data_IF_555637623145
#
_entry.id   IF_555637623145
#
_cell.length_a   1.000
_cell.length_b   1.000
_cell.length_c   1.000
_cell.angle_alpha   90.00
_cell.angle_beta   90.00
_cell.angle_gamma   90.00
#
_symmetry.space_group_name_H-M   'P 1'
#
loop_
_entity.id
_entity.type
_entity.pdbx_description
1 polymer ?
#
# COMPACT_ATOMS: atom_id res chain seq x y z
N UNK A 1 15.02 0.85 9.79
CA UNK A 1 14.03 -0.25 9.75
C UNK A 1 14.27 -1.52 8.44
N UNK A 2 14.76 -2.69 9.14
CA UNK A 2 15.35 -3.52 8.31
C UNK A 2 13.92 -4.92 8.17
N UNK A 3 13.90 -5.54 7.05
CA UNK A 3 12.21 -6.57 6.77
C UNK A 3 12.74 -7.84 8.05
N UNK A 4 14.36 -8.14 7.84
CA UNK A 4 14.42 -9.45 8.61
C UNK A 4 14.21 -9.26 9.99
N UNK A 5 13.95 -7.98 10.62
CA UNK A 5 13.57 -7.54 12.05
C UNK A 5 11.86 -7.44 12.51
N UNK A 6 10.90 -7.66 11.39
CA UNK A 6 9.83 -8.07 11.52
C UNK A 6 9.19 -9.18 11.71
N UNK A 7 8.90 -9.45 12.87
CA UNK A 7 7.64 -10.48 13.16
C UNK A 7 6.62 -10.92 12.37
N UNK A 8 6.93 -12.25 11.55
CA UNK A 8 5.71 -12.52 11.33
C UNK A 8 4.96 -13.28 11.15
N UNK A 9 5.09 -14.01 12.71
CA UNK A 9 4.47 -14.94 13.40
C UNK A 9 3.10 -14.67 13.71
N UNK A 10 2.46 -13.07 13.89
CA UNK A 10 2.00 -12.54 14.32
C UNK A 10 0.20 -12.44 13.77
N UNK A 11 -0.71 -12.62 14.54
CA UNK A 11 -2.09 -13.51 14.00
C UNK A 11 -2.90 -12.95 14.61
N UNK A 12 -4.11 -12.97 14.46
CA UNK A 12 -5.51 -13.00 14.91
C UNK A 12 -5.97 -14.39 15.30
N UNK A 13 -6.72 -13.88 16.56
CA UNK A 13 -6.89 -15.46 17.30
C UNK A 13 -7.98 -16.42 16.49
N UNK A 14 -8.84 -15.51 16.06
CA UNK A 14 -10.11 -15.97 15.41
C UNK A 14 -11.12 -15.06 14.06
N UNK A 15 -11.84 -15.63 13.73
CA UNK A 15 -12.50 -14.88 12.87
C UNK A 15 -13.67 -13.74 13.34
N UNK A 16 -14.03 -14.33 15.05
CA UNK A 16 -14.85 -13.06 15.36
C UNK A 16 -14.29 -12.01 16.11
N UNK A 17 -12.38 -11.77 15.97
CA UNK A 17 -11.68 -11.08 16.47
C UNK A 17 -11.64 -10.29 15.05
N UNK A 18 -11.30 -11.15 13.87
CA UNK A 18 -10.84 -10.34 12.43
C UNK A 18 -12.22 -9.64 11.86
N UNK A 19 -13.03 -10.42 12.18
CA UNK A 19 -14.61 -9.35 11.54
C UNK A 19 -14.86 -8.04 12.32
N UNK A 20 -15.16 -8.15 13.83
CA UNK A 20 -14.90 -7.20 14.60
C UNK A 20 -14.08 -5.79 14.85
N UNK A 21 -12.68 -6.08 14.68
CA UNK A 21 -11.64 -5.16 14.57
C UNK A 21 -11.53 -5.09 12.85
N UNK A 22 -12.16 -5.33 12.10
CA UNK A 22 -12.11 -5.11 10.62
C UNK A 22 -13.06 -3.78 10.31
N UNK A 23 -14.37 -4.40 10.79
CA UNK A 23 -15.39 -3.33 10.73
C UNK A 23 -15.53 -2.19 11.97
N UNK A 24 -14.91 -2.28 12.81
CA UNK A 24 -14.66 -1.47 13.80
C UNK A 24 -13.60 -0.07 12.94
N UNK A 25 -12.73 -0.46 12.32
CA UNK A 25 -11.94 0.16 11.20
C UNK A 25 -12.27 0.74 10.00
N UNK A 26 -13.13 -0.25 9.47
CA UNK A 26 -13.84 0.63 7.93
C UNK A 26 -15.37 1.55 8.45
N UNK A 27 -15.85 1.10 9.07
CA UNK A 27 -16.36 2.75 9.90
C UNK A 27 -15.69 3.65 10.19
N UNK A 28 -14.72 3.88 10.77
CA UNK A 28 -13.35 4.51 10.67
C UNK A 28 -13.08 5.21 10.07
N UNK A 29 -12.70 5.05 8.96
CA UNK A 29 -11.74 5.30 7.50
C UNK A 29 -13.50 5.77 6.72
N UNK A 30 -14.72 5.28 7.03
CA UNK A 30 -16.01 6.17 6.43
C UNK A 30 -16.16 7.39 7.47
N UNK A 31 -15.97 7.41 8.03
CA UNK A 31 -15.88 8.44 8.85
C UNK A 31 -14.42 10.00 8.44
N UNK A 32 -13.32 9.30 8.14
CA UNK A 32 -12.25 9.84 7.39
C UNK A 32 -12.59 10.20 6.07
N UNK A 33 -13.19 9.71 5.34
CA UNK A 33 -13.95 10.05 4.41
C UNK A 33 -14.56 11.22 4.37
N UNK A 34 -15.63 11.16 4.85
CA UNK A 34 -16.51 12.18 4.95
C UNK A 34 -16.13 13.39 5.37
N UNK A 35 -14.97 13.58 6.46
CA UNK A 35 -13.91 14.98 6.76
C UNK A 35 -13.68 14.99 5.80
N UNK A 36 -13.15 14.29 4.89
CA UNK A 36 -12.00 14.57 3.71
C UNK A 36 -12.68 15.41 2.77
N UNK A 37 -14.04 15.05 2.70
CA UNK A 37 -15.02 15.73 2.07
C UNK A 37 -15.92 16.50 1.94
N UNK A 38 -15.89 16.99 3.23
CA UNK A 38 -16.99 17.83 3.80
C UNK A 38 -15.40 19.50 3.70
N UNK A 39 -14.26 19.19 4.44
CA UNK A 39 -13.00 20.01 4.47
C UNK A 39 -12.36 19.80 3.50
N UNK A 40 -12.55 19.82 2.01
CA UNK A 40 -11.91 19.40 0.80
C UNK A 40 -10.50 18.84 0.90
N UNK A 41 -10.21 17.94 2.05
CA UNK A 41 -9.04 17.60 2.03
C UNK A 41 -8.60 15.97 1.25
N UNK A 42 -6.98 15.99 1.13
CA UNK A 42 -7.21 14.95 0.01
C UNK A 42 -6.29 14.20 0.56
N UNK A 43 -5.87 12.36 0.23
CA UNK A 43 -4.87 12.04 1.07
C UNK A 43 -4.00 11.11 -0.31
N UNK A 44 -3.39 10.41 0.32
CA UNK A 44 -2.56 9.36 -0.79
C UNK A 44 -2.32 7.95 0.08
N UNK A 45 -2.82 6.39 -0.07
CA UNK A 45 -2.27 5.57 0.30
C UNK A 45 -1.22 5.06 -1.15
N UNK A 46 -0.50 4.40 -0.42
CA UNK A 46 0.34 3.77 -1.36
C UNK A 46 0.65 2.43 -1.30
N UNK A 47 0.97 1.16 -1.44
CA UNK A 47 1.19 0.33 -1.44
C UNK A 47 2.22 -0.66 -2.41
N UNK A 48 3.28 -1.34 -1.53
CA UNK A 48 3.95 -1.72 -1.73
C UNK A 48 3.97 -3.08 -0.99
N UNK A 49 5.09 -4.40 -1.55
CA UNK A 49 4.69 -5.58 -0.97
C UNK A 49 5.60 -6.73 -2.13
N UNK A 50 5.62 -7.86 -1.73
CA UNK A 50 6.13 -9.11 -2.63
C UNK A 50 4.59 -9.57 -3.19
N UNK A 51 5.21 -10.12 -4.51
CA UNK A 51 4.35 -10.53 -5.48
C UNK A 51 3.72 -11.60 -4.20
N UNK A 52 2.11 -11.76 -4.55
CA UNK A 52 0.96 -12.67 -3.72
C UNK A 52 0.98 -12.41 -1.74
N UNK A 53 1.88 -11.23 -1.85
CA UNK A 53 2.06 -10.45 -0.38
C UNK A 53 0.45 -9.97 0.32
N UNK A 54 0.17 -9.81 -0.61
CA UNK A 54 -2.13 -9.46 -0.17
C UNK A 54 -2.34 -8.22 -0.59
N UNK A 55 -1.81 -7.46 -1.31
CA UNK A 55 -1.86 -5.84 -1.60
C UNK A 55 -3.37 -5.63 -2.12
N UNK A 56 -3.88 -6.54 -3.22
CA UNK A 56 -5.31 -6.18 -3.29
C UNK A 56 -5.99 -6.83 -2.56
N UNK A 57 -6.09 -7.65 -1.70
CA UNK A 57 -6.45 -8.29 -0.70
C UNK A 57 -7.05 -7.26 0.45
N UNK A 58 -5.68 -6.82 0.95
CA UNK A 58 -5.97 -5.71 1.83
C UNK A 58 -6.73 -4.11 1.22
N UNK A 59 -6.28 -3.94 0.24
CA UNK A 59 -6.73 -3.06 -0.51
C UNK A 59 -8.18 -3.08 -0.41
N UNK A 60 -8.98 -4.26 -1.05
CA UNK A 60 -10.43 -4.63 -1.32
C UNK A 60 -11.01 -4.47 0.02
N UNK A 61 -10.47 -4.62 1.80
CA UNK A 61 -11.08 -4.46 2.86
C UNK A 61 -10.73 -3.37 3.13
N UNK A 62 -9.85 -2.28 2.37
CA UNK A 62 -9.78 -0.83 3.04
C UNK A 62 -10.94 -0.13 2.21
N UNK A 63 -11.78 -0.52 1.16
CA UNK A 63 -12.48 0.18 0.72
C UNK A 63 -13.43 -0.03 0.58
N UNK A 64 -14.15 -0.82 1.22
CA UNK A 64 -15.31 -2.05 1.27
C UNK A 64 -16.54 -1.55 1.72
N UNK A 65 -16.48 -0.25 2.35
CA UNK A 65 -17.35 0.59 3.30
C UNK A 65 -17.14 1.80 2.47
N UNK A 66 -16.89 2.26 1.83
CA UNK A 66 -16.18 3.62 1.40
C UNK A 66 -17.15 4.22 0.44
N UNK A 67 -17.82 4.93 0.33
CA UNK A 67 -18.49 6.20 -0.84
C UNK A 67 -17.54 5.81 -1.61
N UNK A 68 -17.95 5.10 -3.14
CA UNK A 68 -16.84 4.89 -4.42
C UNK A 68 -16.83 6.47 -5.27
N UNK A 69 -17.28 7.44 -4.99
CA UNK A 69 -17.52 8.90 -5.19
C UNK A 69 -16.09 9.48 -4.80
N UNK A 70 -15.39 9.07 -3.81
CA UNK A 70 -14.58 9.81 -2.50
C UNK A 70 -13.36 8.65 -2.96
N UNK A 71 -12.99 8.21 -3.55
CA UNK A 71 -11.89 7.06 -3.59
C UNK A 71 -11.48 6.74 -5.05
N UNK A 72 -10.29 6.49 -5.70
CA UNK A 72 -9.35 6.18 -6.69
C UNK A 72 -8.52 4.95 -6.72
N UNK A 73 -8.80 3.87 -7.06
CA UNK A 73 -7.88 2.59 -7.25
C UNK A 73 -7.08 2.87 -8.37
N UNK A 74 -5.65 3.11 -8.15
CA UNK A 74 -4.87 3.11 -9.46
C UNK A 74 -3.98 1.81 -9.03
N UNK A 75 -4.27 0.59 -9.78
CA UNK A 75 -3.12 -0.58 -10.52
C UNK A 75 -2.19 0.25 -11.45
N UNK A 76 -1.06 0.22 -10.66
CA UNK A 76 0.20 0.40 -11.73
C UNK A 76 1.26 -0.75 -12.08
N UNK A 77 1.04 -0.58 -13.80
CA UNK A 77 1.70 -1.57 -14.27
C UNK A 77 3.04 -1.09 -14.86
N UNK A 78 3.51 -1.69 -15.86
CA UNK A 78 4.47 -1.74 -16.75
C UNK A 78 4.53 -0.54 -17.59
N UNK A 79 5.13 0.72 -17.58
CA UNK A 79 5.04 2.13 -18.04
C UNK A 79 5.14 1.72 -19.93
N UNK A 80 3.95 2.43 -20.02
CA UNK A 80 4.42 2.43 -22.03
C UNK A 80 5.30 3.00 -22.25
N UNK A 81 5.59 2.80 -24.03
CA UNK A 81 6.43 4.25 -24.25
C UNK A 81 6.38 5.22 -24.25
N UNK A 82 5.87 6.01 -24.20
CA UNK A 82 5.10 7.48 -24.20
C UNK A 82 5.62 7.66 -22.78
N UNK A 83 4.96 6.96 -21.56
CA UNK A 83 5.07 6.84 -20.12
C UNK A 83 7.04 6.84 -20.00
N UNK A 84 7.84 5.98 -20.80
CA UNK A 84 9.26 6.10 -20.71
C UNK A 84 9.80 7.04 -21.28
N UNK A 85 9.58 7.81 -22.19
CA UNK A 85 9.97 9.05 -23.09
C UNK A 85 9.71 10.34 -21.96
N UNK A 86 9.19 10.06 -21.05
CA UNK A 86 9.44 11.39 -20.10
C UNK A 86 9.37 11.14 -18.54
N UNK A 87 9.61 12.17 -18.02
CA UNK A 87 10.57 11.85 -16.35
C UNK A 87 8.81 10.89 -15.86
N UNK A 88 9.64 10.10 -15.26
CA UNK A 88 9.10 8.94 -14.55
C UNK A 88 8.03 9.31 -13.36
N UNK A 89 8.36 10.11 -13.00
CA UNK A 89 7.23 10.59 -12.05
C UNK A 89 5.72 11.10 -12.47
N UNK A 90 5.92 11.49 -14.24
CA UNK A 90 4.94 11.98 -15.04
C UNK A 90 3.15 11.37 -15.01
N UNK A 91 3.53 10.53 -15.05
CA UNK A 91 2.28 9.15 -14.77
C UNK A 91 1.93 8.89 -13.78
N UNK A 92 2.14 9.56 -12.81
CA UNK A 92 2.24 9.30 -11.16
C UNK A 92 1.00 10.92 -10.88
N UNK A 93 1.85 11.85 -11.47
CA UNK A 93 1.73 13.08 -11.16
C UNK A 93 -0.09 13.49 -11.87
N UNK A 94 0.16 12.55 -13.11
CA UNK A 94 -1.26 13.30 -13.63
C UNK A 94 -2.61 12.33 -12.92
N UNK A 95 -2.27 10.97 -12.17
CA UNK A 95 -3.08 10.45 -11.33
C UNK A 95 -3.44 10.95 -9.87
N UNK A 96 -2.92 11.95 -9.10
CA UNK A 96 -2.82 12.36 -7.54
C UNK A 96 -4.69 12.96 -8.04
N UNK A 97 -5.28 12.17 -6.50
CA UNK A 97 -6.48 12.78 -6.31
C UNK A 97 -6.75 14.65 -6.39
N UNK A 98 -8.10 15.09 -6.55
CA UNK A 98 -8.58 16.18 -6.79
C UNK A 98 -9.10 16.52 -4.76
N UNK A 99 -9.43 17.43 -4.45
CA UNK A 99 -10.16 17.59 -3.09
C UNK A 99 -10.92 16.84 -3.11
N UNK A 100 -10.95 16.56 -1.48
CA UNK A 100 -12.15 15.67 -0.79
C UNK A 100 -11.63 14.50 -1.10
N UNK A 101 -11.10 13.40 -1.74
CA UNK A 101 -10.64 12.22 -2.34
C UNK A 101 -9.37 11.54 -2.00
N UNK A 102 -9.40 10.12 -1.71
CA UNK A 102 -8.69 9.32 -1.57
C UNK A 102 -7.78 8.93 -2.85
N UNK A 103 -6.75 8.90 -2.73
CA UNK A 103 -5.72 8.35 -3.92
C UNK A 103 -5.20 7.23 -3.54
N UNK A 104 -5.49 5.93 -3.99
CA UNK A 104 -4.91 4.38 -3.59
C UNK A 104 -4.20 4.05 -4.63
N UNK A 105 -2.70 3.61 -4.61
CA UNK A 105 -1.84 3.32 -5.72
C UNK A 105 -1.17 1.69 -5.35
N UNK A 106 -1.76 1.03 -6.19
CA UNK A 106 -1.57 -0.51 -6.21
C UNK A 106 -0.21 -0.83 -6.96
N UNK A 107 0.66 -1.02 -6.19
CA UNK A 107 2.36 -0.46 -6.55
C UNK A 107 2.42 1.39 -7.07
N UNK A 108 3.44 1.63 -7.44
CA UNK A 108 3.57 3.08 -7.53
C UNK A 108 4.81 3.29 -7.87
N UNK A 109 5.45 4.76 -7.70
CA UNK A 109 6.70 5.64 -8.55
C UNK A 109 7.77 4.58 -7.90
N UNK A 110 7.47 4.04 -6.59
CA UNK A 110 8.71 3.48 -6.03
C UNK A 110 8.96 2.08 -7.05
N UNK A 111 8.43 1.48 -7.99
CA UNK A 111 8.79 0.63 -9.42
C UNK A 111 10.26 1.14 -10.23
N UNK A 112 10.57 2.35 -9.74
CA UNK A 112 12.08 3.39 -9.94
C UNK A 112 13.70 2.63 -9.13
N UNK A 113 12.62 2.65 -7.81
CA UNK A 113 14.08 1.86 -7.05
C UNK A 113 13.67 0.29 -6.57
N UNK A 114 12.48 -0.16 -7.26
CA UNK A 114 12.62 -2.01 -7.24
C UNK A 114 12.60 -2.28 -8.26
N UNK A 115 11.60 -2.79 -9.03
CA UNK A 115 11.38 -3.42 -10.25
C UNK A 115 12.66 -3.46 -11.37
N UNK A 116 12.33 -2.14 -11.44
CA UNK A 116 13.27 -1.43 -12.45
C UNK A 116 14.81 -1.46 -12.07
N UNK A 117 15.50 -1.46 -10.36
CA UNK A 117 16.72 -1.30 -10.18
C UNK A 117 16.98 -3.16 -10.56
N UNK A 118 16.32 -3.65 -9.98
CA UNK A 118 16.73 -5.38 -9.60
C UNK A 118 16.66 -5.76 -11.14
N UNK A 119 16.11 -5.55 -12.10
CA UNK A 119 15.73 -5.87 -13.91
C UNK A 119 16.83 -5.05 -15.09
N UNK A 120 16.72 -4.33 -14.46
CA UNK A 120 18.17 -3.26 -14.73
C UNK A 120 17.38 -2.10 -16.05
N UNK A 121 15.93 -1.93 -15.82
CA UNK A 121 15.58 -1.21 -16.72
C UNK A 121 16.08 0.35 -16.19
N UNK A 122 16.23 0.30 -15.02
CA UNK A 122 17.25 2.06 -14.52
C UNK A 122 18.47 1.94 -14.24
N UNK A 123 18.96 2.61 -15.04
CA UNK A 123 20.29 2.53 -14.64
C UNK A 123 20.75 2.85 -12.67
N UNK A 124 22.19 2.84 -12.61
CA UNK A 124 22.44 3.00 -11.10
C UNK A 124 22.50 4.55 -10.44
N UNK A 125 22.49 4.84 -11.75
CA UNK A 125 22.96 7.04 -11.31
C UNK A 125 21.05 7.27 -11.31
N UNK A 126 20.40 6.55 -12.36
CA UNK A 126 19.19 6.96 -12.23
C UNK A 126 18.56 6.54 -10.57
N UNK A 127 18.54 4.80 -10.39
CA UNK A 127 17.58 4.49 -9.94
C UNK A 127 18.16 5.15 -8.24
N UNK A 128 19.22 5.37 -7.94
CA UNK A 128 20.07 6.13 -6.79
C UNK A 128 19.62 7.67 -6.66
N UNK A 129 19.43 8.24 -7.43
CA UNK A 129 18.85 9.58 -7.84
C UNK A 129 17.31 10.08 -7.63
N UNK A 130 16.40 8.86 -7.59
CA UNK A 130 15.60 8.65 -7.49
C UNK A 130 14.52 8.48 -5.96
N UNK A 131 15.40 8.14 -4.93
CA UNK A 131 15.52 8.62 -3.88
C UNK A 131 15.03 9.59 -3.68
N UNK A 132 15.59 10.47 -3.67
CA UNK A 132 15.74 12.04 -3.33
C UNK A 132 14.46 12.92 -4.02
N UNK A 133 14.48 12.35 -5.28
CA UNK A 133 13.36 12.77 -6.32
C UNK A 133 12.33 12.53 -5.94
N UNK A 134 11.90 11.13 -5.14
CA UNK A 134 11.03 10.28 -4.26
C UNK A 134 10.55 11.04 -3.38
N UNK A 135 11.37 11.54 -2.30
CA UNK A 135 10.95 12.39 -1.38
C UNK A 135 11.16 13.75 -1.27
N UNK A 136 11.18 14.15 -2.31
CA UNK A 136 10.76 15.88 -2.96
C UNK A 136 9.45 15.61 -3.26
N UNK A 137 9.29 14.66 -3.81
CA UNK A 137 7.93 14.71 -4.49
C UNK A 137 6.65 14.28 -3.85
N UNK A 138 7.04 13.25 -2.27
CA UNK A 138 6.25 13.06 -1.20
C UNK A 138 5.82 14.33 -0.34
N UNK A 139 7.39 15.04 0.08
CA UNK A 139 7.17 16.62 0.43
C UNK A 139 6.69 17.44 -0.22
N UNK A 140 6.38 17.65 -1.06
CA UNK A 140 5.55 18.80 -2.00
C UNK A 140 4.08 18.41 -1.90
N UNK A 141 3.57 17.35 -1.79
CA UNK A 141 2.11 16.66 -1.45
C UNK A 141 1.54 16.83 -0.30
N UNK A 142 2.80 16.12 0.84
CA UNK A 142 3.05 16.68 2.15
C UNK A 142 2.06 18.32 2.68
N UNK A 143 2.90 19.09 2.10
CA UNK A 143 2.97 20.28 2.26
C UNK A 143 2.02 21.06 1.69
N UNK A 144 1.44 20.32 0.70
CA UNK A 144 -0.26 20.99 -0.22
C UNK A 144 -1.20 20.72 0.98
N UNK A 145 -1.47 19.83 1.73
CA UNK A 145 -2.48 19.09 2.84
C UNK A 145 -2.73 17.88 2.89
N UNK A 146 -1.97 16.91 1.21
CA UNK A 146 -2.10 15.94 1.08
C UNK A 146 -1.26 14.86 1.46
N UNK A 147 -1.60 14.36 2.47
CA UNK A 147 -0.49 13.53 3.19
C UNK A 147 -0.36 12.17 2.63
N UNK A 148 0.99 11.52 2.55
CA UNK A 148 1.24 10.28 1.90
C UNK A 148 1.13 8.96 3.18
N UNK A 149 0.54 8.19 2.99
CA UNK A 149 0.24 6.99 4.23
C UNK A 149 1.18 5.71 3.63
N UNK A 150 2.21 5.05 3.51
CA UNK A 150 2.80 4.05 2.40
C UNK A 150 2.92 2.85 3.27
N UNK A 151 2.24 1.34 2.43
CA UNK A 151 2.55 0.10 3.37
C UNK A 151 3.15 -0.78 2.47
N UNK A 152 4.05 -1.12 2.94
CA UNK A 152 4.85 -2.54 2.43
C UNK A 152 4.27 -3.89 3.35
N UNK A 153 4.18 -4.30 2.34
CA UNK A 153 3.27 -5.92 2.97
C UNK A 153 4.52 -7.14 2.93
N UNK A 154 4.70 -7.14 4.05
CA UNK A 154 5.98 -8.38 3.88
C UNK A 154 5.26 -9.42 4.42
N UNK A 155 6.29 -10.59 3.43
CA UNK A 155 5.76 -12.19 3.72
C UNK A 155 6.85 -12.89 3.82
N UNK A 156 7.32 -13.80 4.63
CA UNK A 156 8.43 -15.11 4.24
C UNK A 156 8.25 -15.34 3.08
N UNK A 157 9.85 -15.61 2.37
CA UNK A 157 10.22 -16.33 1.60
C UNK A 157 9.30 -17.57 1.44
N UNK A 158 8.98 -18.28 2.48
CA UNK A 158 8.11 -19.59 2.17
C UNK A 158 6.65 -19.48 1.96
N UNK A 159 5.95 -18.62 2.77
CA UNK A 159 4.71 -18.28 2.30
C UNK A 159 4.17 -17.65 1.48
N UNK A 160 5.31 -17.43 0.40
CA UNK A 160 5.15 -16.78 -0.70
C UNK A 160 4.75 -17.67 -1.95
N UNK A 161 5.92 -18.95 -1.81
CA UNK A 161 5.77 -20.38 -2.46
C UNK A 161 4.72 -20.64 -2.24
N UNK A 162 4.00 -20.73 -0.83
CA UNK A 162 2.70 -21.78 -0.82
C UNK A 162 1.85 -20.83 -0.97
N UNK A 163 1.74 -19.43 -1.74
CA UNK A 163 0.25 -18.79 -2.05
C UNK A 163 0.68 -18.94 -3.73
N UNK A 164 2.12 -18.97 -3.96
CA UNK A 164 2.14 -19.27 -5.84
C UNK A 164 1.47 -20.77 -6.21
N UNK A 165 1.91 -21.70 -5.37
CA UNK A 165 1.52 -23.39 -5.78
C UNK A 165 -0.28 -23.18 -5.47
N UNK A 166 -0.62 -22.41 -4.42
CA UNK A 166 -2.24 -22.23 -4.12
C UNK A 166 -2.63 -21.30 -5.30
N UNK A 167 -2.16 -20.56 -5.80
CA UNK A 167 -3.03 -19.85 -6.86
C UNK A 167 -2.56 -20.46 -8.12
N UNK A 168 -1.70 -21.38 -8.86
CA UNK A 168 -1.84 -22.37 -9.83
C UNK A 168 -2.93 -23.20 -9.82
N UNK A 169 -3.03 -24.26 -8.86
CA UNK A 169 -3.43 -25.36 -8.28
C UNK A 169 -5.29 -24.17 -8.05
N UNK A 170 -5.47 -23.02 -8.27
CA UNK A 170 -6.75 -22.54 -8.20
C UNK A 170 -7.48 -22.62 -9.29
N UNK A 171 -8.22 -22.82 -10.34
CA UNK A 171 -8.84 -22.12 -11.31
C UNK A 171 -9.60 -20.69 -11.73
N UNK A 172 -9.84 -20.06 -10.69
CA UNK A 172 -10.40 -19.00 -10.39
C UNK A 172 -8.88 -17.92 -10.12
N UNK A 173 -7.84 -17.96 -9.59
CA UNK A 173 -6.40 -17.63 -9.89
C UNK A 173 -5.32 -18.15 -10.21
N UNK A 174 -5.22 -18.97 -11.30
CA UNK A 174 -4.35 -19.33 -12.17
C UNK A 174 -3.59 -18.43 -12.78
N UNK A 175 -4.78 -17.26 -13.32
CA UNK A 175 -4.53 -15.91 -14.61
C UNK A 175 -3.52 -15.25 -13.85
N UNK A 176 -3.20 -15.08 -12.00
CA UNK A 176 -2.63 -13.96 -11.04
C UNK A 176 -1.10 -14.48 -10.92
N UNK A 177 -0.98 -15.60 -11.52
CA UNK A 177 0.29 -16.39 -11.68
C UNK A 177 1.03 -16.54 -13.15
N UNK A 178 1.87 -15.59 -13.20
CA UNK A 178 2.71 -15.79 -14.44
C UNK A 178 4.05 -16.17 -14.25
N UNK A 179 4.99 -16.70 -15.58
CA UNK A 179 6.38 -16.69 -15.66
C UNK A 179 7.42 -15.60 -14.94
N UNK A 180 7.08 -14.21 -15.24
CA UNK A 180 7.87 -13.28 -14.28
C UNK A 180 7.51 -13.35 -12.78
N UNK A 181 6.14 -13.68 -12.14
CA UNK A 181 6.47 -13.85 -10.96
C UNK A 181 7.91 -15.01 -10.37
N UNK A 182 7.77 -16.12 -11.19
CA UNK A 182 9.05 -16.89 -10.97
C UNK A 182 9.97 -16.49 -10.68
N UNK A 183 10.29 -15.68 -12.02
CA UNK A 183 11.40 -14.98 -12.22
C UNK A 183 12.34 -14.09 -11.05
N UNK A 184 11.36 -13.47 -10.62
CA UNK A 184 11.39 -12.28 -10.07
C UNK A 184 11.43 -13.19 -8.33
N UNK A 185 10.85 -14.47 -8.02
CA UNK A 185 11.27 -14.64 -6.70
C UNK A 185 12.80 -15.65 -6.80
N UNK A 186 13.45 -15.64 -7.80
CA UNK A 186 14.97 -16.23 -7.59
C UNK A 186 15.68 -15.00 -7.52
N UNK A 187 15.49 -13.56 -7.76
CA UNK A 187 16.02 -12.65 -7.23
C UNK A 187 15.55 -12.33 -6.01
N UNK A 188 15.00 -13.29 -4.82
CA UNK A 188 14.57 -12.70 -3.40
C UNK A 188 15.91 -11.55 -2.72
N UNK A 189 16.85 -12.28 -3.04
CA UNK A 189 17.84 -11.06 -2.30
C UNK A 189 18.14 -9.79 -2.65
N UNK A 190 18.13 -9.80 -4.22
CA UNK A 190 18.26 -8.44 -4.62
C UNK A 190 17.35 -7.96 -4.28
N UNK A 191 16.25 -8.25 -4.45
CA UNK A 191 14.70 -7.66 -3.97
C UNK A 191 14.87 -7.17 -2.72
N UNK A 192 15.18 -8.11 -1.52
CA UNK A 192 15.44 -8.01 0.03
C UNK A 192 16.23 -6.28 -0.01
N UNK A 193 17.20 -6.55 -0.70
CA UNK A 193 18.18 -5.37 -0.61
C UNK A 193 17.69 -3.78 -0.99
N UNK A 194 17.06 -3.72 -2.14
CA UNK A 194 16.19 -2.68 -2.90
C UNK A 194 15.45 -2.31 -2.23
N UNK A 195 14.78 -3.53 -1.09
CA UNK A 195 13.53 -3.11 -0.62
C UNK A 195 13.95 -2.69 0.40
N UNK A 196 15.02 -2.99 1.82
CA UNK A 196 15.52 -2.42 2.81
C UNK A 196 16.04 -0.75 2.24
N UNK A 197 16.49 -0.80 1.60
CA UNK A 197 17.21 0.33 1.08
C UNK A 197 15.91 1.34 0.61
N UNK A 198 14.90 1.27 -0.48
CA UNK A 198 13.42 1.92 -0.30
C UNK A 198 13.39 2.47 0.92
N UNK A 199 12.57 1.29 2.20
CA UNK A 199 12.40 1.46 3.36
C UNK A 199 13.45 2.79 4.41
N UNK A 200 14.81 2.59 4.03
CA UNK A 200 15.71 3.48 4.54
C UNK A 200 15.61 4.42 4.23
N UNK A 201 15.89 4.86 2.87
CA UNK A 201 16.21 5.67 1.95
C UNK A 201 14.94 6.81 2.07
N UNK A 202 13.55 6.73 2.20
CA UNK A 202 12.16 7.18 1.73
C UNK A 202 11.27 7.30 2.89
N UNK A 203 11.56 6.11 4.39
CA UNK A 203 10.65 6.57 5.26
C UNK A 203 10.85 8.12 6.07
N UNK A 204 10.18 9.23 5.48
CA UNK A 204 9.99 10.43 6.16
C UNK A 204 9.30 10.87 7.33
N UNK A 205 9.51 11.63 8.25
CA UNK A 205 8.45 12.03 8.89
C UNK A 205 6.93 12.36 8.30
N UNK A 206 7.06 12.97 6.97
CA UNK A 206 5.60 13.58 6.28
C UNK A 206 4.95 12.54 5.43
N UNK A 207 5.81 11.97 5.13
CA UNK A 207 5.54 10.30 4.34
C UNK A 207 6.28 8.83 5.03
N UNK A 208 5.53 8.53 6.14
CA UNK A 208 6.27 7.16 6.64
C UNK A 208 5.98 5.91 5.93
N UNK A 209 6.56 5.32 6.04
CA UNK A 209 6.54 3.78 5.84
C UNK A 209 6.08 2.83 7.00
N UNK A 210 4.96 2.07 6.82
CA UNK A 210 4.65 0.64 7.41
C UNK A 210 4.76 -0.55 6.88
N UNK A 211 5.71 -1.23 7.37
CA UNK A 211 5.84 -2.20 6.99
C UNK A 211 4.91 -3.45 8.01
N UNK A 212 4.05 -4.23 7.18
CA UNK A 212 2.82 -4.86 7.48
C UNK A 212 2.89 -6.37 7.32
N UNK A 213 3.30 -7.34 8.94
CA UNK A 213 3.68 -8.40 8.80
C UNK A 213 2.25 -9.16 7.95
N UNK A 214 2.70 -9.94 6.81
CA UNK A 214 1.51 -10.24 6.03
C UNK A 214 1.44 -12.06 5.27
N UNK A 215 2.44 -12.79 6.51
CA UNK A 215 2.23 -13.98 6.50
C UNK A 215 0.45 -14.10 6.85
N UNK A 216 -0.21 -13.66 7.91
CA UNK A 216 -1.33 -14.05 8.03
C UNK A 216 -2.46 -13.32 7.44
N UNK A 217 -3.14 -13.64 6.19
CA UNK A 217 -4.20 -12.29 5.70
C UNK A 217 -4.96 -11.79 6.36
N UNK A 218 -5.69 -12.42 7.85
CA UNK A 218 -6.90 -11.65 8.09
C UNK A 218 -5.85 -10.27 8.97
N UNK A 219 -5.03 -10.40 9.77
CA UNK A 219 -4.12 -9.80 10.43
C UNK A 219 -3.42 -8.66 9.50
N UNK A 220 -3.26 -8.79 8.07
CA UNK A 220 -2.50 -8.09 7.08
C UNK A 220 -3.79 -6.97 6.87
N UNK A 221 -5.13 -7.31 7.06
CA UNK A 221 -6.65 -6.71 6.01
C UNK A 221 -6.38 -5.54 7.49
N UNK A 222 -6.53 -6.33 8.78
CA UNK A 222 -6.89 -5.32 9.78
C UNK A 222 -5.53 -4.40 10.29
N UNK A 223 -4.64 -4.92 10.16
CA UNK A 223 -3.63 -4.00 10.12
C UNK A 223 -3.62 -2.43 9.14
N UNK A 224 -3.52 -3.09 8.13
CA UNK A 224 -3.51 -1.72 6.98
C UNK A 224 -4.62 -1.44 7.46
N UNK A 225 -6.50 -0.98 7.78
CA UNK A 225 -6.96 -0.42 7.91
C UNK A 225 -7.04 0.58 9.04
N UNK A 226 -6.41 -0.29 10.20
CA UNK A 226 -5.99 0.15 11.74
C UNK A 226 -5.31 0.78 11.53
N UNK A 227 -4.11 1.17 10.54
CA UNK A 227 -3.03 1.70 10.51
C UNK A 227 -3.33 2.99 9.47
N UNK A 228 -3.74 2.60 8.70
CA UNK A 228 -4.71 3.79 7.52
C UNK A 228 -5.60 4.88 8.29
N UNK A 229 -6.35 4.63 9.26
CA UNK A 229 -6.78 5.01 10.53
C UNK A 229 -6.34 6.10 10.99
N UNK A 230 -5.55 5.68 11.92
CA UNK A 230 -4.46 5.82 12.72
C UNK A 230 -3.53 7.19 11.86
N UNK A 231 -3.20 7.16 10.88
CA UNK A 231 -2.22 8.01 10.36
C UNK A 231 -3.17 8.85 9.28
N UNK A 232 -4.03 8.53 8.57
CA UNK A 232 -4.69 9.46 8.21
C UNK A 232 -5.49 10.40 9.19
N UNK A 233 -6.12 9.83 10.36
CA UNK A 233 -6.50 10.49 11.20
C UNK A 233 -5.50 11.81 11.95
N UNK A 234 -4.42 11.55 11.73
CA UNK A 234 -3.24 11.97 12.62
C UNK A 234 -3.21 13.04 11.61
N UNK A 235 -2.86 13.05 10.10
CA UNK A 235 -2.64 13.66 9.11
C UNK A 235 -3.66 14.58 8.71
N UNK A 236 -4.55 14.24 9.10
CA UNK A 236 -5.99 15.08 8.58
C UNK A 236 -6.74 16.25 9.62
N UNK A 237 -6.04 16.00 11.00
CA UNK A 237 -6.95 16.30 12.10
C UNK A 237 -7.85 16.12 12.60
N UNK A 238 -8.14 14.78 13.17
CA UNK A 238 -9.94 14.20 12.60
C UNK A 238 -9.39 13.53 13.81
N UNK A 239 -10.74 12.95 14.36
CA UNK A 239 -11.05 11.87 15.39
C UNK A 239 -12.59 11.45 14.90
N UNK A 240 -12.07 9.91 14.66
CA UNK A 240 -13.40 9.09 13.81
C UNK A 240 -13.96 8.61 14.76
N UNK A 241 -14.51 8.87 16.08
CA UNK A 241 -14.93 8.06 17.08
C UNK A 241 -16.38 7.91 16.86
N UNK A 242 -16.69 6.43 16.79
CA UNK A 242 -17.66 6.15 16.75
C UNK A 242 -18.69 6.17 17.92
N UNK A 243 -20.22 6.59 17.23
CA UNK A 243 -20.83 6.27 18.60
C UNK A 243 -21.51 5.19 19.60
N UNK A 244 -21.68 5.59 20.40
CA UNK A 244 -22.25 4.42 21.44
C UNK A 244 -23.31 3.49 20.65
N UNK A 245 -23.41 2.02 21.12
CA UNK A 245 -24.20 1.32 19.98
C UNK A 245 -23.97 1.34 18.81
N UNK A 246 -22.93 1.46 17.92
CA UNK A 246 -22.28 1.80 16.37
C UNK A 246 -22.79 0.57 15.68
N UNK A 247 -22.53 -0.94 16.39
CA UNK A 247 -23.07 -1.87 15.70
C UNK A 247 -24.61 -2.42 15.50
N UNK A 248 -25.38 -1.60 16.54
CA UNK A 248 -26.80 -1.68 16.44
C UNK A 248 -27.18 -0.80 15.11
N UNK A 249 -26.21 0.50 15.26
CA UNK A 249 -26.55 1.65 14.57
C UNK A 249 -26.49 1.54 12.84
N UNK A 250 -25.14 0.17 12.29
CA UNK A 250 -24.92 -0.23 11.02
C UNK A 250 -25.67 -1.43 10.41
N UNK A 251 -27.11 -1.62 11.15
CA UNK A 251 -27.69 -2.86 10.45
C UNK A 251 -28.67 -2.45 9.09
#
# INVERSE_FOLDING_TARGET
>A
MRLKDIDLEVKLADEGEYERRLHKAQLQLLLIQRHMYEHRREALLVFEGWDASGKGGSIRRLVERLDPRGFVVHPIGAPTPEEKSVHFLQRFWTRLPGPGRLGIFDRSWYGRVLVERVEGHASKQEWQRAYGVINDFERAMAEEGAPVVKFFLHISRKEQLKRFKEREANPFKNWKITDEDWRNREKWNEYEEAIDDMLEETSTRHAPWHVVPANHKWYARVAVCEMAVKELSAALDCSPELPRGWRELDQ
#
